data_IF_216601207333
#
_entry.id   IF_216601207333
#
_cell.length_a   1.000
_cell.length_b   1.000
_cell.length_c   1.000
_cell.angle_alpha   90.00
_cell.angle_beta   90.00
_cell.angle_gamma   90.00
#
_symmetry.space_group_name_H-M   'P 1'
#
loop_
_entity.id
_entity.type
_entity.pdbx_description
1 polymer ?
#
# COMPACT_ATOMS: atom_id res chain seq x y z
N UNK A 1 11.13 32.94 70.49
CA UNK A 1 11.96 31.76 70.22
C UNK A 1 11.19 30.91 69.52
N UNK A 2 10.38 29.98 69.75
CA UNK A 2 9.53 29.03 69.02
C UNK A 2 9.00 29.56 67.75
N UNK A 3 8.38 31.15 67.71
CA UNK A 3 7.76 31.27 66.61
C UNK A 3 8.52 31.64 65.42
N UNK A 4 9.84 32.18 65.20
CA UNK A 4 10.94 32.41 64.59
C UNK A 4 11.34 30.98 63.95
N UNK A 5 11.35 30.16 64.87
CA UNK A 5 11.65 28.89 63.97
C UNK A 5 10.47 27.95 63.13
N UNK A 6 9.54 28.26 63.68
CA UNK A 6 8.09 28.04 62.78
C UNK A 6 8.15 28.64 61.28
N UNK A 7 8.69 29.96 61.55
CA UNK A 7 8.17 30.94 60.67
C UNK A 7 9.71 30.96 59.53
N UNK A 8 10.58 30.27 60.10
CA UNK A 8 11.94 29.76 59.24
C UNK A 8 11.55 28.07 58.65
N UNK A 9 11.31 27.42 59.77
CA UNK A 9 10.61 25.91 58.64
C UNK A 9 9.55 26.30 57.68
N UNK A 10 8.93 27.08 57.68
CA UNK A 10 8.03 27.69 56.59
C UNK A 10 8.57 28.14 55.31
N UNK A 11 9.53 28.84 55.80
CA UNK A 11 10.37 29.51 54.14
C UNK A 11 11.22 28.01 53.59
N UNK A 12 11.41 27.45 54.59
CA UNK A 12 12.15 25.99 54.00
C UNK A 12 11.28 25.08 52.75
N UNK A 13 10.07 25.08 53.64
CA UNK A 13 9.14 24.26 52.95
C UNK A 13 8.55 24.73 51.62
N UNK A 14 8.64 26.51 51.10
CA UNK A 14 7.99 26.99 50.54
C UNK A 14 9.35 27.20 49.79
N UNK A 15 10.91 27.15 49.72
CA UNK A 15 12.21 27.01 48.90
C UNK A 15 11.68 25.78 48.66
N UNK A 16 11.56 24.39 49.35
CA UNK A 16 11.70 23.29 48.12
C UNK A 16 10.57 22.60 47.18
N UNK A 17 9.85 23.30 47.71
CA UNK A 17 8.04 23.38 46.23
C UNK A 17 8.63 24.20 45.45
N UNK A 18 9.11 25.59 45.73
CA UNK A 18 9.32 25.97 44.60
C UNK A 18 10.57 25.56 43.53
N UNK A 19 11.24 24.76 44.54
CA UNK A 19 12.25 24.12 43.28
C UNK A 19 11.79 22.81 42.60
N UNK A 20 11.08 22.26 43.18
CA UNK A 20 10.36 20.90 42.72
C UNK A 20 9.50 21.26 41.53
N UNK A 21 8.76 22.17 41.52
CA UNK A 21 7.94 22.70 40.50
C UNK A 21 8.44 23.08 39.60
N UNK A 22 10.00 23.84 39.43
CA UNK A 22 11.06 24.45 38.67
C UNK A 22 10.99 22.97 37.65
N UNK A 23 11.38 22.10 38.22
CA UNK A 23 12.15 21.00 37.46
C UNK A 23 11.03 20.08 37.22
N UNK A 24 9.97 20.25 37.98
CA UNK A 24 8.73 19.63 36.86
C UNK A 24 8.53 20.35 35.45
N UNK A 25 8.64 21.58 35.20
CA UNK A 25 8.28 22.37 34.79
C UNK A 25 9.50 22.59 33.39
N UNK A 26 10.59 22.27 33.72
CA UNK A 26 11.90 21.90 32.91
C UNK A 26 11.75 20.58 32.26
N UNK A 27 11.16 19.42 32.82
CA UNK A 27 11.04 18.48 32.26
C UNK A 27 9.99 17.95 31.40
N UNK A 28 8.46 18.91 31.79
CA UNK A 28 7.31 19.11 30.99
C UNK A 28 7.83 19.88 29.55
N UNK A 29 8.75 20.53 29.77
CA UNK A 29 8.80 21.41 28.54
C UNK A 29 10.12 20.46 27.53
N UNK A 30 10.89 19.74 28.23
CA UNK A 30 12.11 18.83 27.53
C UNK A 30 10.93 17.49 26.66
N UNK A 31 10.18 17.11 27.39
CA UNK A 31 9.12 16.14 26.96
C UNK A 31 8.10 16.72 25.78
N UNK A 32 7.34 17.78 25.61
CA UNK A 32 6.72 18.28 24.86
C UNK A 32 7.63 18.76 23.40
N UNK A 33 8.93 18.96 23.81
CA UNK A 33 10.04 19.41 22.52
C UNK A 33 10.36 18.29 21.42
N UNK A 34 10.14 16.95 22.74
CA UNK A 34 10.91 15.46 22.13
C UNK A 34 9.70 15.07 21.03
N UNK A 35 8.33 15.00 21.87
CA UNK A 35 7.27 14.87 21.03
C UNK A 35 6.67 15.02 20.08
N UNK A 36 7.56 16.91 20.11
CA UNK A 36 6.81 17.63 19.18
C UNK A 36 7.60 17.73 17.77
N UNK A 37 9.00 17.19 17.91
CA UNK A 37 10.05 16.24 17.05
C UNK A 37 9.44 15.66 16.32
N UNK A 38 9.48 14.24 16.90
CA UNK A 38 8.88 12.99 16.66
C UNK A 38 7.34 13.46 15.95
N UNK A 39 6.42 14.10 16.13
CA UNK A 39 5.18 13.67 15.91
C UNK A 39 5.56 15.25 14.12
N UNK A 40 6.49 15.83 14.45
CA UNK A 40 6.40 16.74 12.78
C UNK A 40 7.33 15.93 12.23
N UNK A 41 8.30 15.04 12.54
CA UNK A 41 8.68 14.06 11.40
C UNK A 41 7.82 13.38 10.98
N UNK A 42 7.34 12.25 11.69
CA UNK A 42 5.99 11.95 11.26
C UNK A 42 4.94 12.20 10.27
N UNK A 43 4.66 13.65 10.62
CA UNK A 43 3.66 14.37 9.76
C UNK A 43 4.42 14.60 8.08
N UNK A 44 5.73 15.01 8.59
CA UNK A 44 6.61 15.23 7.15
C UNK A 44 6.63 13.80 5.83
N UNK A 45 7.02 12.94 6.85
CA UNK A 45 7.07 11.42 6.19
C UNK A 45 5.46 10.93 5.74
N UNK A 46 4.55 11.10 6.35
CA UNK A 46 3.39 11.14 5.59
C UNK A 46 3.16 12.12 4.87
N UNK A 47 3.39 13.11 4.61
CA UNK A 47 2.84 13.93 3.28
C UNK A 47 3.97 14.16 2.60
N UNK A 48 4.81 13.68 2.91
CA UNK A 48 6.00 13.11 1.93
C UNK A 48 4.96 11.54 1.01
N UNK A 49 5.12 10.66 1.69
CA UNK A 49 3.80 9.98 1.54
C UNK A 49 2.92 9.96 0.24
N UNK A 50 2.05 10.52 1.27
CA UNK A 50 0.86 11.37 0.10
C UNK A 50 0.94 12.22 -1.33
N UNK A 51 1.98 12.78 -1.11
CA UNK A 51 2.60 13.47 -1.98
C UNK A 51 2.64 12.63 -3.46
N UNK A 52 3.80 12.01 -3.30
CA UNK A 52 3.92 10.76 -3.64
C UNK A 52 2.72 10.20 -4.68
N UNK A 53 2.13 9.30 -4.03
CA UNK A 53 1.36 8.85 -4.09
C UNK A 53 -0.13 9.12 -5.01
N UNK A 54 -0.09 10.70 -4.78
CA UNK A 54 -1.33 11.60 -5.32
C UNK A 54 -0.57 11.62 -6.61
N UNK A 55 0.57 12.07 -6.55
CA UNK A 55 1.25 12.50 -7.99
C UNK A 55 1.11 10.69 -8.89
N UNK A 56 1.12 9.88 -8.64
CA UNK A 56 1.39 8.72 -9.34
C UNK A 56 -0.10 8.26 -9.50
N UNK A 57 -1.07 8.66 -9.45
CA UNK A 57 -2.37 8.06 -9.83
C UNK A 57 -3.49 9.31 -10.27
N UNK A 58 -2.72 10.31 -10.81
CA UNK A 58 -3.47 11.41 -11.51
C UNK A 58 -3.60 10.77 -12.74
N UNK A 59 -4.68 11.04 -13.42
CA UNK A 59 -4.89 10.65 -14.69
C UNK A 59 -4.88 9.34 -15.65
N UNK A 60 -5.28 8.54 -14.97
CA UNK A 60 -5.50 7.02 -15.40
C UNK A 60 -6.53 6.93 -16.72
N UNK A 61 -5.71 6.77 -17.92
CA UNK A 61 -6.26 6.74 -18.90
C UNK A 61 -6.64 4.94 -18.94
N UNK A 62 -8.16 4.93 -19.54
CA UNK A 62 -8.41 3.05 -19.30
C UNK A 62 -9.52 3.24 -20.51
N UNK A 63 -8.64 2.14 -21.83
CA UNK A 63 -9.58 2.37 -23.02
C UNK A 63 -9.85 0.96 -22.57
N UNK A 64 -11.26 0.57 -23.23
CA UNK A 64 -11.63 -0.72 -23.21
C UNK A 64 -11.37 -1.37 -24.69
N UNK A 65 -10.84 -2.52 -24.62
CA UNK A 65 -10.24 -3.44 -26.19
C UNK A 65 -10.90 -4.29 -26.62
N UNK A 66 -11.30 -5.35 -27.46
CA UNK A 66 -12.06 -5.99 -27.88
C UNK A 66 -11.55 -7.66 -26.90
N UNK A 67 -11.67 -8.48 -26.90
CA UNK A 67 -11.30 -9.79 -26.30
C UNK A 67 -10.37 -10.06 -27.73
N UNK A 68 -9.47 -10.20 -27.34
CA UNK A 68 -8.68 -10.77 -28.49
C UNK A 68 -8.38 -12.53 -28.13
N UNK A 69 -9.19 -13.33 -26.97
CA UNK A 69 -9.00 -14.40 -26.82
C UNK A 69 -9.82 -14.83 -25.45
N UNK A 70 -10.61 -16.03 -25.79
CA UNK A 70 -11.41 -16.40 -24.71
C UNK A 70 -10.80 -17.05 -23.64
N UNK A 71 -8.93 -17.88 -24.07
CA UNK A 71 -7.96 -18.59 -22.84
C UNK A 71 -6.73 -17.96 -23.17
N UNK A 72 -5.66 -18.19 -22.51
CA UNK A 72 -4.32 -18.32 -22.52
C UNK A 72 -3.60 -19.02 -21.33
N UNK A 73 -2.15 -18.98 -21.73
CA UNK A 73 -1.40 -19.38 -20.90
C UNK A 73 -0.55 -18.43 -20.06
N UNK A 74 -0.57 -18.80 -18.66
CA UNK A 74 0.02 -17.41 -17.65
C UNK A 74 1.85 -18.29 -18.08
N UNK A 75 2.31 -17.57 -17.36
CA UNK A 75 3.91 -17.90 -16.93
C UNK A 75 4.21 -18.58 -15.38
N UNK A 76 5.03 -19.30 -15.16
CA UNK A 76 5.14 -19.06 -13.81
C UNK A 76 6.31 -17.71 -13.17
N UNK A 77 5.46 -17.75 -12.03
CA UNK A 77 5.71 -16.21 -10.86
C UNK A 77 4.68 -14.98 -11.54
N UNK A 78 3.50 -15.35 -12.25
CA UNK A 78 2.98 -14.48 -12.67
C UNK A 78 2.03 -14.04 -11.84
N UNK A 79 2.28 -12.33 -11.54
CA UNK A 79 1.42 -12.10 -10.47
C UNK A 79 -0.30 -11.62 -10.83
N UNK A 80 -0.95 -11.54 -9.63
CA UNK A 80 -2.39 -10.83 -10.00
C UNK A 80 -2.65 -9.57 -9.30
N UNK A 81 -3.04 -8.88 -10.01
CA UNK A 81 -3.00 -7.78 -9.32
C UNK A 81 -4.63 -7.19 -9.36
N UNK A 82 -5.19 -6.32 -8.49
CA UNK A 82 -6.70 -5.81 -7.77
C UNK A 82 -6.63 -4.60 -9.21
N UNK A 83 -5.88 -3.88 -10.03
CA UNK A 83 -6.48 -3.20 -10.77
C UNK A 83 -5.22 -3.44 -11.96
N UNK A 84 -4.96 -3.02 -13.20
CA UNK A 84 -4.59 -2.95 -14.34
C UNK A 84 -3.19 -2.17 -14.34
N UNK A 85 -2.36 -1.67 -13.42
CA UNK A 85 -1.45 -1.39 -12.86
C UNK A 85 -0.59 -2.13 -12.12
N UNK A 86 0.88 -2.14 -12.01
CA UNK A 86 2.06 -2.07 -11.94
C UNK A 86 2.09 -2.35 -10.33
N UNK A 87 1.88 -0.87 -9.56
CA UNK A 87 1.77 -0.33 -8.45
C UNK A 87 0.60 -0.91 -7.59
N UNK A 88 -0.88 -1.46 -8.33
CA UNK A 88 -1.56 -2.42 -7.78
C UNK A 88 -1.26 -3.20 -7.02
N UNK A 89 -1.85 -3.08 -5.51
CA UNK A 89 -1.80 -4.64 -4.58
C UNK A 89 -2.08 -5.99 -5.78
N UNK A 90 -0.99 -6.95 -4.78
CA UNK A 90 -1.64 -8.45 -5.49
C UNK A 90 -2.62 -9.14 -4.58
N UNK A 91 -3.10 -9.58 -5.99
CA UNK A 91 -4.23 -10.65 -5.48
C UNK A 91 -3.39 -11.76 -5.07
N UNK A 92 -2.82 -12.57 -6.03
CA UNK A 92 -2.19 -13.39 -5.97
C UNK A 92 -1.10 -13.66 -6.67
N UNK A 93 0.12 -14.60 -6.22
CA UNK A 93 1.75 -15.05 -7.21
C UNK A 93 1.13 -16.25 -7.46
N UNK A 94 1.41 -16.73 -9.09
CA UNK A 94 0.81 -18.41 -9.48
C UNK A 94 2.68 -18.60 -9.74
N UNK A 95 2.95 -19.80 -9.10
CA UNK A 95 4.55 -19.95 -9.01
C UNK A 95 4.61 -21.07 -10.36
N UNK A 96 3.40 -21.69 -11.18
CA UNK A 96 3.49 -22.38 -11.97
C UNK A 96 3.17 -22.28 -13.56
N UNK A 97 3.34 -22.93 -14.55
CA UNK A 97 2.47 -22.16 -15.50
C UNK A 97 1.20 -23.18 -15.93
N UNK A 98 0.18 -22.49 -16.18
CA UNK A 98 -1.26 -22.40 -15.79
C UNK A 98 -2.25 -22.21 -17.50
N UNK A 99 -3.18 -22.74 -17.92
CA UNK A 99 -4.40 -22.34 -18.22
C UNK A 99 -5.34 -21.18 -17.70
N UNK A 100 -5.43 -20.08 -18.20
CA UNK A 100 -6.66 -19.58 -17.59
C UNK A 100 -7.76 -18.96 -18.88
N UNK A 101 -8.89 -18.64 -18.25
CA UNK A 101 -9.88 -17.67 -19.03
C UNK A 101 -9.93 -16.07 -18.92
N UNK A 102 -9.97 -15.68 -19.84
CA UNK A 102 -9.71 -14.29 -20.00
C UNK A 102 -11.08 -13.62 -20.04
N UNK A 103 -11.49 -12.98 -18.93
CA UNK A 103 -13.10 -11.98 -19.07
C UNK A 103 -13.07 -10.68 -19.24
N UNK A 104 -11.67 -9.79 -19.18
CA UNK A 104 -11.93 -8.89 -20.14
C UNK A 104 -10.56 -8.16 -20.53
N UNK A 105 -10.52 -7.38 -21.08
CA UNK A 105 -9.23 -6.67 -22.23
C UNK A 105 -9.30 -4.87 -21.88
N UNK A 106 -8.26 -4.61 -21.20
CA UNK A 106 -7.92 -3.14 -21.77
C UNK A 106 -6.92 -2.52 -22.01
N UNK A 107 -6.40 -1.29 -22.06
CA UNK A 107 -5.49 -0.53 -22.42
C UNK A 107 -5.37 0.58 -21.19
N UNK A 108 -4.44 -0.10 -20.31
CA UNK A 108 -4.30 1.30 -18.85
C UNK A 108 -2.89 1.65 -18.86
N UNK A 109 -2.81 2.97 -19.39
CA UNK A 109 -1.97 4.11 -19.96
C UNK A 109 -0.68 3.65 -21.23
N UNK A 110 -1.35 3.37 -22.14
CA UNK A 110 -0.58 2.61 -23.17
C UNK A 110 0.09 1.20 -22.89
N UNK A 111 -0.63 -0.04 -22.28
CA UNK A 111 -0.52 -0.84 -21.64
C UNK A 111 -0.85 -1.32 -21.35
N UNK A 112 -1.48 -2.85 -22.62
CA UNK A 112 -2.42 -4.31 -22.12
C UNK A 112 -2.71 -5.03 -21.50
N UNK A 113 -3.79 -5.08 -20.82
CA UNK A 113 -4.14 -5.78 -19.66
C UNK A 113 -4.92 -6.99 -19.82
N UNK A 114 -5.58 -8.04 -18.88
CA UNK A 114 -5.87 -8.84 -19.06
C UNK A 114 -6.61 -9.16 -17.78
N UNK A 115 -8.24 -9.10 -17.49
CA UNK A 115 -8.54 -9.82 -16.38
C UNK A 115 -8.99 -11.29 -16.90
N UNK A 116 -8.05 -11.98 -15.99
CA UNK A 116 -8.39 -12.94 -16.09
C UNK A 116 -8.76 -13.96 -15.02
N UNK A 117 -9.37 -15.26 -14.86
CA UNK A 117 -9.71 -16.23 -14.00
C UNK A 117 -8.72 -17.38 -13.84
N UNK A 118 -8.42 -17.90 -12.47
CA UNK A 118 -7.80 -19.48 -12.74
C UNK A 118 -8.93 -20.04 -12.46
N UNK A 119 -9.01 -21.37 -13.34
CA UNK A 119 -9.91 -22.10 -13.06
C UNK A 119 -9.61 -23.25 -12.19
N UNK A 120 -8.16 -24.03 -12.08
CA UNK A 120 -7.91 -24.29 -10.94
C UNK A 120 -7.39 -24.08 -9.48
N UNK A 121 -7.92 -22.93 -9.84
CA UNK A 121 -7.85 -22.25 -8.23
C UNK A 121 -9.58 -22.09 -7.79
N UNK A 122 -9.97 -22.09 -6.46
CA UNK A 122 -11.11 -21.96 -6.07
C UNK A 122 -11.64 -20.53 -6.28
N UNK A 123 -12.41 -20.19 -5.27
CA UNK A 123 -13.62 -18.79 -5.35
C UNK A 123 -12.65 -17.70 -4.75
N UNK A 124 -11.50 -18.03 -3.99
CA UNK A 124 -10.39 -17.02 -3.32
C UNK A 124 -9.36 -16.63 -4.21
N UNK A 125 -9.26 -15.31 -4.26
CA UNK A 125 -7.74 -15.09 -4.69
C UNK A 125 -7.26 -15.79 -6.27
N UNK A 126 -8.45 -16.15 -6.74
CA UNK A 126 -8.52 -17.00 -8.52
C UNK A 126 -8.91 -15.80 -9.76
N UNK A 127 -9.23 -14.54 -9.47
CA UNK A 127 -8.92 -13.87 -10.21
C UNK A 127 -8.01 -12.56 -10.19
N UNK A 128 -7.98 -11.92 -11.60
CA UNK A 128 -7.26 -10.78 -11.03
C UNK A 128 -6.59 -10.19 -12.35
N UNK A 129 -6.70 -8.45 -12.67
CA UNK A 129 -5.36 -7.91 -14.04
C UNK A 129 -3.90 -8.99 -14.01
N UNK A 130 -3.69 -8.79 -15.38
CA UNK A 130 -2.12 -9.31 -15.79
C UNK A 130 -1.86 -8.77 -16.76
N UNK A 131 -0.22 -8.37 -16.97
CA UNK A 131 -0.09 -7.71 -17.78
C UNK A 131 0.56 -8.59 -19.44
N UNK A 132 0.33 -8.01 -20.21
CA UNK A 132 0.47 -8.80 -21.73
C UNK A 132 2.09 -9.38 -21.43
N UNK A 133 2.74 -8.80 -20.98
CA UNK A 133 4.39 -9.66 -20.65
C UNK A 133 4.38 -10.66 -20.57
N UNK A 134 3.25 -11.19 -19.16
CA UNK A 134 3.70 -12.46 -18.29
C UNK A 134 2.71 -13.27 -19.00
N UNK A 135 1.85 -13.28 -20.46
CA UNK A 135 0.41 -14.34 -21.00
C UNK A 135 0.89 -14.49 -22.51
N UNK A 136 0.46 -15.74 -22.34
CA UNK A 136 0.56 -15.61 -24.02
C UNK A 136 -0.73 -16.67 -24.50
N UNK A 137 -0.96 -16.27 -25.39
CA UNK A 137 -2.58 -16.68 -26.50
C UNK A 137 -2.02 -17.99 -26.61
N UNK A 138 -3.29 -18.70 -26.71
CA UNK A 138 -4.23 -20.23 -27.06
C UNK A 138 -4.29 -19.40 -28.39
N UNK A 139 -3.73 -19.51 -29.43
CA UNK A 139 -4.50 -19.30 -30.89
C UNK A 139 -5.50 -21.00 -31.10
N UNK A 140 -6.58 -20.29 -31.55
CA UNK A 140 -7.70 -21.65 -31.92
C UNK A 140 -7.04 -21.69 -33.65
N UNK A 141 -5.98 -22.06 -33.85
CA UNK A 141 -5.47 -22.13 -35.15
C UNK A 141 -5.21 -23.83 -35.50
N UNK A 142 -6.19 -24.35 -35.33
CA UNK A 142 -6.11 -26.07 -35.44
C UNK A 142 -7.40 -26.57 -35.74
N UNK A 143 -8.51 -25.57 -35.56
CA UNK A 143 -9.91 -26.04 -36.34
C UNK A 143 -10.49 -26.13 -38.02
N UNK A 144 -9.00 -25.48 -38.41
CA UNK A 144 -9.20 -25.64 -40.19
C UNK A 144 -9.09 -26.64 -40.82
N UNK A 145 -7.94 -27.90 -40.16
CA UNK A 145 -7.54 -28.50 -41.11
C UNK A 145 -8.07 -30.17 -41.06
N UNK A 146 -9.52 -30.27 -40.87
CA UNK A 146 -10.52 -31.61 -40.95
C UNK A 146 -11.39 -31.28 -41.42
N UNK A 147 -11.40 -30.97 -42.82
CA UNK A 147 -12.44 -31.39 -44.01
C UNK A 147 -12.03 -31.99 -45.10
N UNK A 148 -10.93 -33.11 -45.02
CA UNK A 148 -10.76 -33.95 -46.62
C UNK A 148 -11.85 -34.35 -46.66
#
# INVERSE_FOLDING_TARGET
>A
MVRILIILLLLVVLAVMYYSLQNEKFNHRKDNMYQSKQIRELKKKYNDLMRSSSEQFRNISLNSLPLSADTGIIAENTTLHIAPMERSASVNTINYKTQVNIIDQIECSNTPWYYIEIPSLGTHNSKGWIKKSDFTFISSTSKEIRNV
#
